data_IF_307602898208
#
_entry.id   IF_307602898208
#
_cell.length_a   1.000
_cell.length_b   1.000
_cell.length_c   1.000
_cell.angle_alpha   90.00
_cell.angle_beta   90.00
_cell.angle_gamma   90.00
#
_symmetry.space_group_name_H-M   'P 1'
#
loop_
_entity.id
_entity.type
_entity.pdbx_description
1 polymer ?
#
# COMPACT_ATOMS: atom_id res chain seq x y z
N UNK A 1 3.89 6.71 -1.24
CA UNK A 1 4.93 6.93 -2.38
C UNK A 1 6.03 5.60 -2.33
N UNK A 2 6.81 5.55 -2.87
CA UNK A 2 7.99 4.96 -3.35
C UNK A 2 8.88 5.61 -2.26
N UNK A 3 8.97 6.95 -1.75
CA UNK A 3 9.83 7.48 -0.98
C UNK A 3 9.22 7.21 0.63
N UNK A 4 8.13 7.12 1.26
CA UNK A 4 7.02 6.71 1.96
C UNK A 4 7.32 4.66 2.28
N UNK A 5 7.06 4.25 1.63
CA UNK A 5 7.65 2.94 1.51
C UNK A 5 9.11 2.50 1.58
N UNK A 6 10.14 3.29 1.30
CA UNK A 6 11.36 3.51 1.96
C UNK A 6 11.79 3.66 3.05
N UNK A 7 11.31 4.69 3.50
CA UNK A 7 11.27 5.38 5.16
C UNK A 7 10.84 4.04 6.19
N UNK A 8 9.78 3.59 5.52
CA UNK A 8 9.14 2.20 6.50
C UNK A 8 9.94 0.98 6.10
N UNK A 9 10.32 0.92 5.39
CA UNK A 9 11.51 -0.48 5.21
C UNK A 9 12.82 -0.09 5.27
N UNK A 10 13.54 0.94 5.94
CA UNK A 10 14.37 0.85 6.12
C UNK A 10 15.95 0.84 5.06
N UNK A 11 17.00 -0.23 5.55
CA UNK A 11 17.93 -0.69 4.79
C UNK A 11 16.94 -1.95 3.78
N UNK A 12 15.95 -2.35 4.25
CA UNK A 12 15.39 -3.48 3.56
C UNK A 12 16.39 -4.62 4.01
N UNK A 13 17.02 -5.06 4.87
CA UNK A 13 17.86 -6.35 5.63
C UNK A 13 16.28 -6.73 5.92
N UNK A 14 16.57 -7.94 5.65
CA UNK A 14 15.69 -9.26 5.64
C UNK A 14 14.63 -9.11 4.15
N UNK A 15 14.81 -8.51 3.16
CA UNK A 15 13.70 -8.40 2.19
C UNK A 15 15.07 -8.62 1.05
N UNK A 16 15.17 -10.12 0.87
CA UNK A 16 15.84 -10.46 -0.72
C UNK A 16 15.41 -9.49 -1.48
N UNK A 17 14.40 -8.67 -2.00
CA UNK A 17 14.56 -8.18 -3.13
C UNK A 17 14.81 -6.48 -3.04
N UNK A 18 15.06 -6.19 -1.89
CA UNK A 18 15.35 -4.67 -1.33
C UNK A 18 17.08 -4.93 -0.63
N UNK A 19 17.45 -6.17 0.02
CA UNK A 19 18.77 -5.95 0.86
C UNK A 19 20.01 -5.66 -0.24
N UNK A 20 20.73 -4.29 -0.01
CA UNK A 20 21.99 -4.05 -0.97
C UNK A 20 21.60 -3.50 -1.91
N UNK A 21 20.47 -2.68 -2.07
CA UNK A 21 20.07 -1.87 -3.64
C UNK A 21 19.66 -0.51 -2.85
N UNK A 22 19.27 0.21 -3.85
CA UNK A 22 18.56 1.53 -3.45
C UNK A 22 17.15 1.42 -3.18
N UNK A 23 16.88 1.35 -1.83
CA UNK A 23 15.59 0.87 -1.21
C UNK A 23 13.92 1.42 -2.49
N UNK A 24 14.09 3.23 -2.64
CA UNK A 24 13.38 4.02 -3.27
C UNK A 24 13.15 3.89 -4.98
N UNK A 25 14.48 3.65 -5.00
CA UNK A 25 14.55 3.10 -6.69
C UNK A 25 13.98 2.04 -6.93
N UNK A 26 13.95 0.75 -6.29
CA UNK A 26 13.95 -0.95 -6.38
C UNK A 26 12.41 -0.84 -5.86
N UNK A 27 11.69 0.13 -4.93
CA UNK A 27 10.35 0.23 -4.38
C UNK A 27 9.46 0.77 -5.64
N UNK A 28 10.20 1.88 -6.61
CA UNK A 28 9.44 2.75 -7.29
C UNK A 28 9.28 1.20 -8.56
N UNK A 29 10.65 1.04 -8.88
CA UNK A 29 10.58 -0.17 -9.98
C UNK A 29 9.03 -0.93 -9.99
N UNK A 30 9.26 -1.86 -8.92
CA UNK A 30 8.25 -2.88 -8.00
C UNK A 30 6.87 -2.47 -8.15
N UNK A 31 6.86 -1.14 -7.93
CA UNK A 31 5.41 -0.47 -7.79
C UNK A 31 4.81 -0.01 -9.54
N UNK A 32 5.63 0.62 -10.07
CA UNK A 32 4.89 0.34 -11.45
C UNK A 32 5.15 -0.46 -12.12
N UNK A 33 5.82 -1.84 -12.20
CA UNK A 33 5.03 -2.94 -12.99
C UNK A 33 4.41 -4.04 -11.84
N UNK A 34 3.50 -3.21 -10.65
CA UNK A 34 2.12 -3.68 -10.19
C UNK A 34 1.25 -3.22 -10.16
N UNK A 35 1.23 -1.68 -10.23
CA UNK A 35 0.39 -0.61 -9.87
C UNK A 35 -1.01 -0.79 -10.99
N UNK A 36 -0.69 -1.16 -12.28
CA UNK A 36 -2.03 -1.80 -13.01
C UNK A 36 -3.11 -2.80 -12.38
N UNK A 37 -2.09 -3.65 -12.09
CA UNK A 37 -2.81 -5.24 -11.33
C UNK A 37 -3.48 -4.80 -9.91
N UNK A 38 -2.96 -4.05 -9.21
CA UNK A 38 -3.38 -3.35 -7.93
C UNK A 38 -4.30 -2.67 -8.59
N UNK A 39 -4.56 -1.90 -8.96
CA UNK A 39 -5.65 -0.78 -9.73
C UNK A 39 -6.95 -1.65 -10.40
N UNK A 40 -6.69 -2.99 -11.05
CA UNK A 40 -7.84 -3.26 -11.88
C UNK A 40 -8.75 -4.30 -10.39
N UNK A 41 -7.99 -4.40 -9.37
CA UNK A 41 -8.51 -5.26 -8.76
C UNK A 41 -8.84 -4.74 -7.38
N UNK A 42 -9.16 -3.89 -7.44
CA UNK A 42 -8.65 -2.71 -5.81
C UNK A 42 -10.96 -2.39 -6.01
N UNK A 43 -11.08 -2.83 -5.34
CA UNK A 43 -13.09 -2.30 -5.22
C UNK A 43 -12.22 -1.00 -4.47
N UNK A 44 -11.71 -0.89 -3.67
CA UNK A 44 -11.63 0.43 -2.69
C UNK A 44 -9.85 0.64 -2.79
N UNK A 45 -9.08 1.60 -2.79
CA UNK A 45 -8.00 2.05 -2.78
C UNK A 45 -7.95 3.89 -1.41
N UNK A 46 -6.85 3.22 -0.78
CA UNK A 46 -6.45 4.01 0.20
C UNK A 46 -5.08 4.62 0.34
N UNK A 47 -5.23 6.03 0.77
CA UNK A 47 -3.93 6.53 0.74
C UNK A 47 -3.35 6.65 1.86
N UNK A 48 -2.26 5.82 1.74
CA UNK A 48 -1.43 5.64 3.42
C UNK A 48 -0.17 6.76 3.79
N UNK A 49 0.08 7.22 2.61
CA UNK A 49 1.49 8.35 3.14
C UNK A 49 1.13 9.29 4.27
N UNK A 50 1.78 9.32 5.43
CA UNK A 50 1.82 10.14 6.10
C UNK A 50 0.84 9.47 7.56
N UNK A 51 0.11 8.59 7.01
CA UNK A 51 -0.77 7.72 8.13
C UNK A 51 -0.18 7.04 9.20
N UNK A 52 -0.69 6.45 10.30
CA UNK A 52 -0.24 5.61 11.51
C UNK A 52 -0.88 4.49 11.12
N UNK A 53 -0.62 3.09 11.87
CA UNK A 53 -1.26 1.97 11.85
C UNK A 53 -2.96 2.02 11.87
N UNK A 54 -3.18 3.15 12.87
CA UNK A 54 -4.87 2.86 13.37
C UNK A 54 -5.29 3.83 12.29
N UNK A 55 -5.16 5.00 12.02
CA UNK A 55 -5.71 5.88 10.70
C UNK A 55 -5.98 5.30 9.59
N UNK A 56 -4.94 4.51 9.02
CA UNK A 56 -5.32 3.23 7.89
C UNK A 56 -6.64 2.48 8.38
N UNK A 57 -6.52 1.86 9.28
CA UNK A 57 -7.33 0.96 10.01
C UNK A 57 -8.81 1.77 9.59
N UNK A 58 -8.90 2.63 10.18
CA UNK A 58 -9.94 3.82 10.43
C UNK A 58 -10.36 4.28 9.11
N UNK A 59 -10.06 4.48 8.10
CA UNK A 59 -10.21 4.71 6.66
C UNK A 59 -10.57 3.25 5.73
N UNK A 60 -9.88 2.51 6.39
CA UNK A 60 -10.36 0.97 5.89
C UNK A 60 -11.81 0.42 6.02
N UNK A 61 -11.86 0.99 7.19
CA UNK A 61 -13.51 0.09 7.69
C UNK A 61 -14.52 1.54 7.12
N UNK A 62 -13.97 2.81 7.22
CA UNK A 62 -15.00 3.62 6.59
C UNK A 62 -14.96 3.11 5.07
N UNK A 63 -14.03 3.28 4.23
CA UNK A 63 -14.30 3.18 2.88
C UNK A 63 -14.81 1.76 1.94
N UNK A 64 -15.21 1.07 3.64
CA UNK A 64 -16.16 -0.72 3.21
C UNK A 64 -17.32 0.11 4.05
N UNK A 65 -17.21 0.63 4.50
CA UNK A 65 -18.92 0.49 4.99
C UNK A 65 -19.85 1.33 4.13
N UNK A 66 -19.06 2.76 3.87
CA UNK A 66 -19.51 3.21 2.26
C UNK A 66 -20.34 2.94 1.23
N UNK A 67 -19.46 1.19 1.34
CA UNK A 67 -20.26 0.55 -0.64
C UNK A 67 -21.21 -0.65 0.14
N UNK A 68 -21.74 -0.60 1.60
CA UNK A 68 -22.99 -1.31 1.59
C UNK A 68 -24.09 -1.45 1.54
N UNK A 69 -24.53 -1.94 0.33
CA UNK A 69 -25.79 -2.73 0.04
C UNK A 69 -25.80 -4.02 -0.48
N UNK A 70 -25.24 -4.93 0.38
CA UNK A 70 -25.45 -6.70 0.54
C UNK A 70 -25.20 -7.51 1.37
N UNK A 71 -26.54 -7.27 3.02
CA UNK A 71 -26.68 -8.34 3.25
C UNK A 71 -28.71 -8.59 3.21
N UNK A 72 -28.72 -8.42 2.04
CA UNK A 72 -29.89 -9.31 1.39
C UNK A 72 -29.74 -10.16 1.14
N UNK A 73 -30.21 -11.09 1.97
CA UNK A 73 -30.75 -12.95 1.02
C UNK A 73 -29.75 -13.97 1.59
#
# INVERSE_FOLDING_TARGET
SPAEAARRVGTGSGRPLLEGLAPEARLKALLDARLTLYAEVAHRRVVTDGLTAEQVADAVVAAVADGAPGRSR
#
